data_IF_018648798037
#
_entry.id   IF_018648798037
#
_cell.length_a   1.000
_cell.length_b   1.000
_cell.length_c   1.000
_cell.angle_alpha   90.00
_cell.angle_beta   90.00
_cell.angle_gamma   90.00
#
_symmetry.space_group_name_H-M   'P 1'
#
loop_
_entity.id
_entity.type
_entity.pdbx_description
1 polymer ?
#
# COMPACT_ATOMS: atom_id res chain seq x y z
N UNK A 1 -56.74 -10.81 -6.17
CA UNK A 1 -55.42 -10.16 -7.39
C UNK A 1 -55.21 -9.28 -7.24
N UNK A 2 -54.00 -8.86 -6.94
CA UNK A 2 -53.14 -7.99 -7.02
C UNK A 2 -51.55 -8.37 -7.05
N UNK A 3 -51.37 -7.93 -8.76
CA UNK A 3 -50.06 -8.22 -8.82
C UNK A 3 -48.99 -7.56 -8.54
N UNK A 4 -47.70 -8.36 -8.16
CA UNK A 4 -46.15 -8.28 -8.06
C UNK A 4 -45.71 -7.63 -8.89
N UNK A 5 -45.53 -5.92 -8.78
CA UNK A 5 -44.77 -4.82 -9.33
C UNK A 5 -43.15 -5.45 -8.99
N UNK A 6 -42.48 -5.68 -9.95
CA UNK A 6 -41.40 -5.31 -9.90
C UNK A 6 -40.63 -3.78 -10.16
N UNK A 7 -39.74 -3.45 -9.28
CA UNK A 7 -39.14 -1.87 -9.65
C UNK A 7 -37.99 -2.54 -10.54
N UNK A 8 -37.75 -2.39 -11.49
CA UNK A 8 -36.54 -2.04 -12.30
C UNK A 8 -36.10 -0.60 -12.17
N UNK A 9 -35.04 -0.07 -11.70
CA UNK A 9 -33.95 0.95 -11.31
C UNK A 9 -33.06 0.59 -13.05
N UNK A 10 -33.39 1.27 -13.79
CA UNK A 10 -32.45 1.86 -14.84
C UNK A 10 -32.28 2.81 -14.66
N UNK A 11 -30.53 2.37 -14.38
CA UNK A 11 -29.47 3.54 -14.79
C UNK A 11 -29.25 4.84 -15.50
N UNK A 12 -29.51 5.86 -15.55
CA UNK A 12 -29.52 6.48 -16.49
C UNK A 12 -27.75 6.65 -17.05
N UNK A 13 -27.49 6.68 -18.40
CA UNK A 13 -26.55 6.96 -18.65
C UNK A 13 -26.02 8.06 -18.76
N UNK A 14 -25.88 8.88 -18.07
CA UNK A 14 -25.41 10.51 -18.52
C UNK A 14 -23.93 10.52 -19.38
N UNK A 15 -24.33 11.08 -20.95
CA UNK A 15 -23.54 10.98 -21.63
C UNK A 15 -22.36 12.56 -21.70
N UNK A 16 -21.19 11.97 -21.38
CA UNK A 16 -20.32 13.13 -21.16
C UNK A 16 -20.44 14.12 -22.32
N UNK A 17 -20.93 13.67 -23.52
CA UNK A 17 -21.22 15.08 -24.77
C UNK A 17 -21.91 16.19 -24.65
N UNK A 18 -22.91 16.08 -24.02
CA UNK A 18 -23.48 17.39 -23.87
C UNK A 18 -22.95 18.69 -22.49
N UNK A 19 -21.87 18.52 -21.92
CA UNK A 19 -21.03 19.27 -20.83
C UNK A 19 -20.15 20.27 -22.06
N UNK A 20 -19.51 19.45 -22.80
CA UNK A 20 -18.35 19.77 -23.87
C UNK A 20 -19.20 20.78 -24.90
N UNK A 21 -20.58 20.22 -25.51
CA UNK A 21 -21.36 21.18 -25.69
C UNK A 21 -21.53 22.64 -26.01
N UNK A 22 -21.82 22.55 -24.29
CA UNK A 22 -22.34 24.33 -23.23
C UNK A 22 -20.81 24.93 -23.44
N UNK A 23 -19.96 24.61 -23.43
CA UNK A 23 -18.41 25.36 -23.44
C UNK A 23 -17.66 25.77 -24.68
N UNK A 24 -19.01 24.99 -25.47
CA UNK A 24 -17.71 25.75 -27.21
C UNK A 24 -19.26 26.50 -27.54
N UNK A 25 -20.00 26.66 -27.02
CA UNK A 25 -21.12 28.45 -27.07
C UNK A 25 -20.81 29.39 -26.18
N UNK A 26 -20.04 29.12 -25.38
CA UNK A 26 -19.72 30.21 -24.10
C UNK A 26 -18.28 31.05 -24.81
N UNK A 27 -17.62 30.28 -25.82
CA UNK A 27 -16.44 30.77 -25.86
C UNK A 27 -16.14 31.31 -27.76
N UNK A 28 -17.10 32.14 -27.87
CA UNK A 28 -16.49 33.29 -28.99
C UNK A 28 -15.22 33.35 -28.90
N UNK A 29 -14.50 33.29 -30.43
CA UNK A 29 -13.25 33.50 -31.02
C UNK A 29 -11.97 32.52 -30.58
N UNK A 30 -11.80 31.74 -32.25
CA UNK A 30 -10.75 31.06 -32.20
C UNK A 30 -9.27 30.79 -31.32
N UNK A 31 -8.64 30.25 -30.44
CA UNK A 31 -7.67 30.43 -29.88
C UNK A 31 -6.37 30.35 -30.35
N UNK A 32 -5.56 30.59 -30.99
CA UNK A 32 -4.52 30.17 -31.88
C UNK A 32 -3.44 29.33 -31.13
N UNK A 33 -3.30 28.15 -31.18
CA UNK A 33 -2.51 27.68 -30.53
C UNK A 33 -1.17 27.77 -30.83
N UNK A 34 -0.49 28.50 -30.36
CA UNK A 34 0.74 28.43 -30.37
C UNK A 34 1.31 27.14 -29.91
N UNK A 35 1.97 26.59 -30.39
CA UNK A 35 2.25 24.83 -30.26
C UNK A 35 3.67 24.95 -29.28
N UNK A 36 3.67 25.48 -28.04
CA UNK A 36 5.11 25.82 -26.86
C UNK A 36 5.23 24.25 -26.88
N UNK A 37 6.04 23.74 -27.92
CA UNK A 37 7.11 22.00 -27.60
C UNK A 37 7.53 22.35 -26.76
N UNK A 38 7.66 21.96 -25.14
CA UNK A 38 8.09 21.48 -24.08
C UNK A 38 8.94 20.33 -24.23
N UNK A 39 10.21 20.71 -25.04
CA UNK A 39 11.12 19.78 -24.94
C UNK A 39 11.54 19.60 -24.15
N UNK A 40 10.83 18.33 -23.35
CA UNK A 40 11.35 17.60 -22.06
C UNK A 40 12.54 16.99 -22.37
N UNK A 41 13.64 17.64 -22.22
CA UNK A 41 15.11 17.66 -21.91
C UNK A 41 15.59 15.86 -21.29
N UNK A 42 15.45 14.76 -22.06
CA UNK A 42 16.08 13.81 -21.50
C UNK A 42 17.32 13.62 -20.96
N UNK A 43 17.51 14.32 -19.78
CA UNK A 43 19.28 13.77 -19.06
C UNK A 43 19.44 12.46 -19.33
N UNK A 44 20.49 12.54 -20.81
CA UNK A 44 20.83 10.72 -20.44
C UNK A 44 22.03 10.59 -19.57
N UNK A 45 21.65 10.00 -18.52
CA UNK A 45 22.59 9.98 -17.04
C UNK A 45 23.58 9.40 -18.07
N UNK A 46 24.98 9.35 -17.78
CA UNK A 46 25.94 8.27 -18.37
C UNK A 46 25.68 7.21 -17.49
N UNK A 47 24.70 6.24 -18.42
CA UNK A 47 25.07 4.57 -17.86
C UNK A 47 25.60 4.07 -18.71
N UNK A 48 27.18 3.58 -18.21
CA UNK A 48 27.89 2.64 -18.35
C UNK A 48 26.78 1.42 -18.40
N UNK A 49 26.60 0.76 -19.91
CA UNK A 49 25.43 -0.36 -19.87
C UNK A 49 25.50 -1.43 -18.66
N UNK A 50 24.67 -1.85 -18.46
CA UNK A 50 24.99 -2.57 -16.88
C UNK A 50 25.35 -3.59 -17.80
N UNK A 51 25.63 -4.02 -19.56
CA UNK A 51 25.62 -5.26 -20.27
C UNK A 51 27.64 -4.73 -21.04
N UNK A 52 27.94 -3.78 -20.39
CA UNK A 52 29.16 -3.29 -21.03
C UNK A 52 30.08 -3.67 -19.70
N UNK A 53 29.71 -4.02 -18.72
CA UNK A 53 30.61 -4.12 -17.36
C UNK A 53 31.10 -5.70 -16.78
N UNK A 54 31.85 -5.39 -17.07
CA UNK A 54 33.08 -6.83 -16.69
C UNK A 54 31.96 -7.36 -15.24
N UNK A 55 32.16 -9.01 -15.15
CA UNK A 55 32.00 -9.36 -14.09
C UNK A 55 32.27 -8.80 -12.46
N UNK A 56 33.12 -8.72 -12.44
CA UNK A 56 34.06 -7.90 -10.65
C UNK A 56 33.14 -6.53 -10.99
N UNK A 57 33.04 -5.27 -12.02
CA UNK A 57 32.67 -4.21 -11.96
C UNK A 57 30.99 -4.05 -11.48
N UNK A 58 29.96 -5.59 -12.43
CA UNK A 58 28.61 -5.90 -12.14
C UNK A 58 28.71 -6.44 -10.83
N UNK A 59 29.23 -6.95 -9.83
CA UNK A 59 29.32 -7.47 -8.63
C UNK A 59 29.28 -6.09 -7.76
N UNK A 60 30.42 -5.61 -7.98
CA UNK A 60 30.98 -3.99 -7.10
C UNK A 60 29.73 -3.10 -7.43
N UNK A 61 29.15 -3.10 -8.38
CA UNK A 61 27.98 -2.13 -8.70
C UNK A 61 26.66 -3.09 -7.95
N UNK A 62 26.44 -3.80 -7.96
CA UNK A 62 25.20 -4.20 -7.03
C UNK A 62 25.60 -4.71 -5.59
N UNK A 63 26.47 -4.58 -5.16
CA UNK A 63 27.22 -4.48 -4.04
C UNK A 63 26.50 -3.20 -3.54
N UNK A 64 27.20 -2.53 -4.20
CA UNK A 64 27.11 -0.66 -4.29
C UNK A 64 25.49 -0.36 -4.17
N UNK A 65 24.74 -0.82 -5.09
CA UNK A 65 23.07 -0.43 -4.85
C UNK A 65 22.75 -1.25 -3.63
N UNK A 66 22.92 -2.28 -3.54
CA UNK A 66 22.64 -2.93 -2.21
C UNK A 66 22.99 -2.30 -0.70
N UNK A 67 23.92 -1.71 -0.94
CA UNK A 67 24.58 -0.60 0.09
C UNK A 67 23.36 0.30 0.35
N UNK A 68 23.57 1.09 -0.71
CA UNK A 68 22.86 2.72 -1.08
C UNK A 68 20.83 1.90 -0.69
N UNK A 69 20.93 0.75 -1.41
CA UNK A 69 19.26 0.35 -0.66
C UNK A 69 19.22 0.14 1.13
N UNK A 70 19.81 0.23 1.50
CA UNK A 70 19.74 -0.68 2.93
C UNK A 70 20.52 1.10 3.84
N UNK A 71 20.94 1.09 3.41
CA UNK A 71 21.20 3.09 3.90
C UNK A 71 20.02 3.78 3.84
N UNK A 72 19.01 4.00 2.71
CA UNK A 72 18.15 4.49 2.57
C UNK A 72 16.76 4.05 3.73
N UNK A 73 16.74 2.60 3.22
CA UNK A 73 16.41 2.25 4.65
C UNK A 73 16.28 2.52 6.08
N UNK A 74 17.30 2.31 6.69
CA UNK A 74 17.84 2.61 7.74
C UNK A 74 17.41 4.50 8.19
N UNK A 75 17.66 5.15 7.27
CA UNK A 75 17.39 6.50 7.22
C UNK A 75 15.83 7.10 7.31
N UNK A 76 15.34 5.66 6.53
CA UNK A 76 13.56 5.68 6.95
C UNK A 76 13.29 5.33 8.36
N UNK A 77 13.77 4.46 8.86
CA UNK A 77 13.24 3.27 10.23
C UNK A 77 14.06 4.97 10.95
N UNK A 78 14.42 5.26 10.88
CA UNK A 78 15.05 6.74 11.73
C UNK A 78 14.23 7.71 12.01
N UNK A 79 13.81 8.30 10.67
CA UNK A 79 12.51 8.86 11.00
C UNK A 79 11.16 8.34 11.21
N UNK A 80 11.03 7.61 11.89
CA UNK A 80 9.67 6.61 12.63
C UNK A 80 8.99 6.21 11.43
N UNK A 81 9.84 6.09 10.16
CA UNK A 81 8.67 5.10 8.87
C UNK A 81 8.88 3.92 8.43
N UNK A 82 7.92 3.40 7.67
CA UNK A 82 8.73 1.98 7.21
C UNK A 82 8.43 2.13 5.47
N UNK A 83 8.95 1.36 4.69
CA UNK A 83 8.93 1.25 3.41
C UNK A 83 7.58 1.14 3.44
N UNK A 84 6.01 1.55 2.85
CA UNK A 84 4.86 0.58 2.47
C UNK A 84 5.42 -0.66 0.95
N UNK A 85 5.25 -1.68 1.55
CA UNK A 85 5.51 -2.81 0.89
C UNK A 85 4.16 -4.07 1.41
N UNK A 86 4.15 -4.73 0.98
CA UNK A 86 3.38 -6.24 0.83
C UNK A 86 3.80 -7.02 2.12
N UNK A 87 5.37 -6.74 2.36
CA UNK A 87 5.84 -7.32 3.85
C UNK A 87 5.88 -6.34 4.86
N UNK A 88 5.76 -5.18 4.81
CA UNK A 88 5.85 -3.77 5.95
C UNK A 88 4.39 -3.73 6.07
N UNK A 89 3.24 -3.85 5.27
CA UNK A 89 2.03 -3.86 5.23
C UNK A 89 1.33 -5.16 6.37
N UNK A 90 2.18 -6.65 6.18
CA UNK A 90 1.69 -7.64 6.76
C UNK A 90 2.38 -7.35 8.04
N UNK A 91 3.58 -7.49 8.63
CA UNK A 91 3.81 -6.91 9.77
C UNK A 91 3.21 -6.20 10.58
N UNK A 92 2.68 -4.70 10.25
CA UNK A 92 2.24 -3.29 10.74
C UNK A 92 0.74 -4.26 11.24
N UNK A 93 0.49 -4.97 10.39
CA UNK A 93 -1.42 -5.33 10.54
C UNK A 93 -1.09 -6.65 12.21
N UNK A 94 -0.32 -7.60 11.89
CA UNK A 94 0.40 -8.60 12.85
C UNK A 94 0.42 -8.01 14.47
N UNK A 95 1.11 -6.37 14.57
CA UNK A 95 1.10 -5.75 15.35
C UNK A 95 0.09 -5.07 15.79
N UNK A 96 -0.71 -4.65 14.83
CA UNK A 96 -2.17 -3.91 15.15
C UNK A 96 -3.29 -5.28 16.54
N UNK A 97 -3.16 -6.01 15.36
CA UNK A 97 -3.88 -7.49 15.96
C UNK A 97 -3.53 -8.17 17.21
N UNK A 98 -2.31 -8.27 17.27
CA UNK A 98 -1.43 -8.17 18.78
C UNK A 98 -2.05 -7.34 20.01
N UNK A 99 -1.43 -6.18 19.82
CA UNK A 99 -2.09 -5.13 20.31
C UNK A 99 -3.72 -4.64 20.92
N UNK A 100 -4.64 -5.37 19.83
CA UNK A 100 -6.12 -5.07 19.98
C UNK A 100 -6.14 -6.69 20.77
N UNK A 101 -5.38 -7.86 20.73
CA UNK A 101 -5.71 -8.88 21.88
C UNK A 101 -5.02 -9.16 22.89
N UNK A 102 -4.38 -7.78 22.85
CA UNK A 102 -3.38 -7.67 24.21
C UNK A 102 -4.69 -6.73 25.42
N UNK A 103 -5.13 -6.22 24.71
CA UNK A 103 -6.30 -5.31 25.51
C UNK A 103 -7.52 -5.92 25.51
N UNK A 104 -7.75 -6.60 24.52
CA UNK A 104 -8.87 -7.26 24.14
C UNK A 104 -10.41 -6.07 23.76
N UNK A 105 -9.28 -5.53 22.95
CA UNK A 105 -10.62 -4.02 22.84
C UNK A 105 -11.50 -4.67 21.52
N UNK A 106 -12.25 -3.43 20.69
CA UNK A 106 -12.94 -3.80 19.85
C UNK A 106 -12.21 -4.59 18.86
N UNK A 107 -12.60 -5.90 18.54
CA UNK A 107 -11.98 -6.47 16.94
C UNK A 107 -11.70 -7.55 17.71
N UNK A 108 -11.37 -8.04 18.70
CA UNK A 108 -10.56 -9.11 19.51
C UNK A 108 -11.22 -10.32 19.51
N UNK A 109 -12.28 -10.14 19.35
CA UNK A 109 -13.40 -11.53 19.13
C UNK A 109 -13.13 -11.62 17.92
N UNK A 110 -12.79 -11.19 16.83
CA UNK A 110 -12.49 -11.16 14.73
C UNK A 110 -11.32 -11.80 14.94
N UNK A 111 -10.65 -11.34 15.46
CA UNK A 111 -9.40 -12.31 15.82
C UNK A 111 -9.25 -13.14 16.37
N UNK A 112 -9.87 -14.02 16.93
CA UNK A 112 -10.01 -14.75 18.13
C UNK A 112 -10.82 -15.59 17.16
N UNK A 113 -11.95 -15.55 16.80
CA UNK A 113 -12.50 -16.74 15.74
C UNK A 113 -11.62 -16.95 14.19
N UNK A 114 -10.90 -15.73 14.05
CA UNK A 114 -9.83 -16.26 12.81
C UNK A 114 -8.30 -17.22 13.29
N UNK A 115 -7.96 -17.28 14.19
CA UNK A 115 -7.15 -17.88 15.21
C UNK A 115 -8.06 -19.35 15.37
N UNK A 116 -9.06 -19.21 15.81
CA UNK A 116 -9.74 -20.58 15.89
C UNK A 116 -10.14 -21.71 14.47
N UNK A 117 -10.30 -20.79 13.25
CA UNK A 117 -9.68 -20.98 12.10
C UNK A 117 -8.96 -21.84 11.53
N UNK A 118 -7.57 -20.69 11.72
CA UNK A 118 -6.29 -21.32 11.16
C UNK A 118 -5.88 -22.73 12.46
N UNK A 119 -5.76 -22.44 13.46
CA UNK A 119 -5.82 -23.22 14.58
C UNK A 119 -6.73 -24.23 14.94
N UNK A 120 -7.65 -24.90 13.69
CA UNK A 120 -8.54 -25.91 14.01
C UNK A 120 -8.49 -26.93 14.79
N UNK A 121 -7.33 -27.52 14.72
CA UNK A 121 -6.61 -29.14 15.34
C UNK A 121 -6.10 -28.13 16.73
N UNK A 122 -5.98 -27.33 16.94
CA UNK A 122 -5.08 -26.88 18.60
C UNK A 122 -6.53 -26.18 19.00
N UNK A 123 -7.08 -26.63 19.76
CA UNK A 123 -8.88 -25.97 20.22
C UNK A 123 -7.93 -25.14 21.70
N UNK A 124 -6.54 -25.25 22.20
CA UNK A 124 -5.95 -23.85 23.08
C UNK A 124 -5.31 -22.87 22.43
N UNK A 125 -5.13 -23.14 21.20
CA UNK A 125 -4.20 -22.25 20.67
C UNK A 125 -4.31 -20.87 20.49
N UNK A 126 -5.39 -20.39 20.12
CA UNK A 126 -6.17 -19.34 20.16
C UNK A 126 -5.88 -18.02 21.98
N UNK A 127 -6.38 -19.17 22.94
CA UNK A 127 -6.33 -18.69 24.08
C UNK A 127 -5.08 -18.57 24.80
N UNK A 128 -4.29 -19.21 24.29
CA UNK A 128 -2.95 -19.71 24.38
C UNK A 128 -2.08 -18.17 23.90
N UNK A 129 -2.27 -17.73 22.39
CA UNK A 129 -1.66 -16.69 21.64
C UNK A 129 -2.35 -15.36 22.10
N UNK A 130 -3.38 -15.78 23.13
CA UNK A 130 -4.14 -14.11 23.55
C UNK A 130 -3.91 -13.85 24.73
N UNK A 131 -3.11 -15.22 25.52
CA UNK A 131 -2.58 -15.02 26.59
C UNK A 131 -0.73 -14.26 26.64
N UNK A 132 -0.52 -15.14 25.67
CA UNK A 132 0.70 -14.40 25.64
C UNK A 132 1.21 -13.17 24.86
N UNK A 133 0.14 -12.53 24.04
CA UNK A 133 -0.03 -10.89 23.44
C UNK A 133 -0.10 -10.15 25.15
N UNK A 134 -1.28 -11.08 25.51
CA UNK A 134 -1.37 -9.79 27.38
C UNK A 134 -0.05 -9.87 28.35
N UNK A 135 0.66 -11.24 28.18
CA UNK A 135 1.87 -10.88 29.13
C UNK A 135 3.16 -10.68 28.13
N UNK A 136 3.29 -10.21 27.16
CA UNK A 136 3.88 -9.41 26.08
C UNK A 136 5.40 -10.19 25.54
N UNK A 137 4.81 -11.60 25.97
CA UNK A 137 6.07 -12.97 25.21
C UNK A 137 5.29 -13.05 23.93
N UNK A 138 4.62 -12.03 23.07
CA UNK A 138 4.49 -11.78 21.47
C UNK A 138 4.59 -10.59 21.56
N UNK A 139 5.68 -9.95 21.07
CA UNK A 139 6.03 -8.69 20.91
C UNK A 139 5.87 -8.24 19.48
N UNK A 140 4.94 -6.73 19.23
CA UNK A 140 4.86 -6.18 18.24
C UNK A 140 6.43 -5.82 17.95
N UNK A 141 6.31 -6.19 16.16
CA UNK A 141 7.89 -5.83 15.85
C UNK A 141 8.51 -4.38 15.29
N UNK A 142 6.81 -3.69 15.09
CA UNK A 142 7.27 -2.48 14.03
C UNK A 142 7.31 -1.22 15.45
N UNK A 143 6.37 -1.49 16.43
CA UNK A 143 6.10 -0.91 17.23
C UNK A 143 7.81 0.04 18.11
N UNK A 144 8.62 -0.09 18.18
CA UNK A 144 9.74 0.24 18.12
C UNK A 144 10.00 1.15 17.17
N UNK A 145 9.58 2.01 15.60
CA UNK A 145 9.62 2.34 14.79
C UNK A 145 8.94 3.76 14.50
N UNK A 146 7.43 3.49 15.32
CA UNK A 146 6.40 4.38 15.33
C UNK A 146 6.37 5.68 16.50
N UNK A 147 7.21 4.99 17.66
CA UNK A 147 7.17 5.56 18.60
C UNK A 147 8.56 7.07 18.62
N UNK A 148 9.07 6.89 17.83
CA UNK A 148 10.01 8.28 17.28
C UNK A 148 9.06 9.00 16.89
#
# INVERSE_FOLDING_TARGET
MRTTDVIEIEEPIDRVEDELGLLKELLGEEPVIETLVVTKSISKRPTVGIADMSDDEFRAYKAQKQAERRARLKVRESLGSMKFDSSSAREALADAALLILATGGPGADAVMNYLGRVYHDQVGAPMTIQARARSGRLKPKLLHIARK
#
